data_IF_627009410269
#
_entry.id   IF_627009410269
#
_cell.length_a   1.000
_cell.length_b   1.000
_cell.length_c   1.000
_cell.angle_alpha   90.00
_cell.angle_beta   90.00
_cell.angle_gamma   90.00
#
_symmetry.space_group_name_H-M   'P 1'
#
loop_
_entity.id
_entity.type
_entity.pdbx_description
1 polymer ?
#
# COMPACT_ATOMS: atom_id res chain seq x y z
N UNK A 1 -12.72 23.30 15.70
CA UNK A 1 -13.63 24.32 15.78
C UNK A 1 -14.55 23.76 17.22
N UNK A 2 -14.90 24.40 18.09
CA UNK A 2 -15.71 23.89 19.03
C UNK A 2 -17.25 25.36 18.43
N UNK A 3 -18.35 24.49 18.98
CA UNK A 3 -19.32 25.52 19.23
C UNK A 3 -19.67 26.45 20.02
N UNK A 4 -19.81 27.83 20.22
CA UNK A 4 -19.59 28.68 21.27
C UNK A 4 -20.28 28.31 22.72
N UNK A 5 -21.25 27.97 22.47
CA UNK A 5 -22.11 26.94 23.47
C UNK A 5 -21.68 25.79 24.12
N UNK A 6 -20.57 25.43 23.48
CA UNK A 6 -19.97 24.28 23.96
C UNK A 6 -18.43 24.61 24.81
N UNK A 7 -18.03 25.71 24.44
CA UNK A 7 -16.41 25.87 24.68
C UNK A 7 -16.34 26.14 26.28
N UNK A 8 -17.25 26.22 27.27
CA UNK A 8 -17.09 26.45 28.41
C UNK A 8 -16.77 24.96 29.10
N UNK A 9 -17.63 23.65 28.23
CA UNK A 9 -17.54 22.47 28.36
C UNK A 9 -15.83 22.09 27.62
N UNK A 10 -15.92 22.33 27.21
CA UNK A 10 -14.52 21.63 26.54
C UNK A 10 -13.53 22.13 27.41
N UNK A 11 -13.43 23.67 28.02
CA UNK A 11 -12.70 24.17 28.98
C UNK A 11 -12.62 23.19 30.39
N UNK A 12 -13.49 23.19 30.96
CA UNK A 12 -13.63 21.96 31.72
C UNK A 12 -13.00 20.30 31.51
N UNK A 13 -13.05 20.34 30.22
CA UNK A 13 -12.49 18.60 30.00
C UNK A 13 -10.98 19.10 29.80
N UNK A 14 -10.51 20.18 28.90
CA UNK A 14 -9.15 20.89 29.21
C UNK A 14 -8.36 20.61 30.54
N UNK A 15 -9.07 21.32 31.36
CA UNK A 15 -8.82 21.42 32.90
C UNK A 15 -8.46 20.25 33.41
N UNK A 16 -9.18 19.37 33.04
CA UNK A 16 -9.06 18.40 33.99
C UNK A 16 -8.43 17.39 33.32
N UNK A 17 -7.85 17.43 32.28
CA UNK A 17 -6.81 16.51 31.43
C UNK A 17 -5.60 17.43 31.53
N UNK A 18 -5.87 18.26 32.02
CA UNK A 18 -4.43 18.93 32.11
C UNK A 18 -4.20 19.44 30.67
N UNK A 19 -4.57 19.12 29.81
CA UNK A 19 -4.35 19.80 28.40
C UNK A 19 -4.59 21.52 27.92
N UNK A 20 -3.29 22.23 27.60
CA UNK A 20 -3.28 23.18 27.74
C UNK A 20 -3.97 23.91 26.21
N UNK A 21 -4.83 24.78 26.19
CA UNK A 21 -5.47 25.62 24.79
C UNK A 21 -5.22 27.47 24.68
N UNK A 22 -5.56 27.09 23.88
CA UNK A 22 -6.41 28.99 23.57
C UNK A 22 -7.60 28.94 22.68
N UNK A 23 -7.67 29.47 22.88
CA UNK A 23 -9.06 30.27 21.54
C UNK A 23 -8.44 31.34 20.92
N UNK A 24 -8.04 31.11 19.53
CA UNK A 24 -7.14 31.70 18.29
C UNK A 24 -7.89 32.48 17.82
N UNK A 25 -9.13 32.65 17.70
CA UNK A 25 -10.17 32.68 16.55
C UNK A 25 -11.36 32.56 16.43
N UNK A 26 -12.49 32.89 15.43
CA UNK A 26 -13.17 32.40 14.94
C UNK A 26 -13.44 32.17 13.86
N UNK A 27 -14.55 31.38 13.49
CA UNK A 27 -14.70 31.28 11.74
C UNK A 27 -15.71 32.11 11.62
N UNK A 28 -15.43 32.67 10.67
CA UNK A 28 -16.35 33.88 10.30
C UNK A 28 -16.83 33.42 8.29
N UNK A 29 -17.85 34.00 7.77
CA UNK A 29 -18.49 34.10 6.72
C UNK A 29 -17.40 33.89 5.40
N UNK A 30 -16.78 35.57 6.05
CA UNK A 30 -15.86 36.09 5.27
C UNK A 30 -14.65 34.83 4.59
N UNK A 31 -14.86 35.04 3.33
CA UNK A 31 -13.64 34.20 2.43
C UNK A 31 -12.30 35.15 2.46
N UNK A 32 -11.85 34.91 3.86
CA UNK A 32 -10.40 36.09 3.98
C UNK A 32 -10.00 35.60 5.10
N UNK A 33 -8.67 35.11 5.32
CA UNK A 33 -7.92 35.26 6.41
C UNK A 33 -7.16 36.14 7.04
N UNK A 34 -7.47 36.60 8.54
CA UNK A 34 -6.85 37.53 8.90
C UNK A 34 -5.99 37.30 10.39
N UNK A 35 -4.82 37.12 10.39
CA UNK A 35 -4.32 37.00 11.77
C UNK A 35 -3.54 38.65 11.99
N UNK A 36 -4.29 38.72 13.31
CA UNK A 36 -3.79 40.03 14.17
C UNK A 36 -3.02 39.76 15.17
N UNK A 37 -1.38 40.16 15.01
CA UNK A 37 -0.58 40.13 16.45
C UNK A 37 -0.65 41.36 17.17
N UNK A 38 -0.98 41.59 18.18
CA UNK A 38 -1.35 42.03 19.42
C UNK A 38 -0.03 42.73 19.73
N UNK A 39 1.19 41.73 19.74
CA UNK A 39 3.02 42.05 20.44
C UNK A 39 3.23 43.43 19.22
N UNK A 40 3.27 43.12 17.79
CA UNK A 40 3.73 43.96 17.42
C UNK A 40 2.70 45.22 16.58
N UNK A 41 1.39 45.14 17.13
CA UNK A 41 0.62 45.55 16.40
C UNK A 41 -0.05 45.34 14.82
N UNK A 42 0.09 44.76 14.41
CA UNK A 42 -0.10 44.11 12.66
C UNK A 42 -0.79 43.19 12.59
N UNK A 43 -0.99 42.84 11.39
CA UNK A 43 -1.73 41.67 10.53
C UNK A 43 -0.36 40.89 9.67
N UNK A 44 0.15 40.20 10.44
CA UNK A 44 0.62 39.50 9.00
C UNK A 44 0.48 38.29 8.72
N UNK A 45 -0.65 37.70 8.58
CA UNK A 45 -1.49 37.45 7.47
C UNK A 45 -3.06 38.23 7.51
N UNK A 46 -3.27 38.17 6.23
CA UNK A 46 -4.19 39.42 5.96
C UNK A 46 -4.17 38.85 4.16
N UNK A 47 -5.28 37.65 3.84
CA UNK A 47 -4.92 36.97 2.58
C UNK A 47 -6.57 36.86 2.48
N UNK A 48 -7.08 36.99 0.90
CA UNK A 48 -8.39 36.29 0.71
C UNK A 48 -8.04 35.04 0.06
N UNK A 49 -9.19 34.19 0.66
CA UNK A 49 -9.14 32.63 0.79
C UNK A 49 -9.31 31.93 -0.67
N UNK A 50 -9.16 32.94 -1.98
CA UNK A 50 -8.86 32.35 -3.10
C UNK A 50 -7.36 32.61 -3.26
N UNK A 51 -6.76 33.28 -2.81
CA UNK A 51 -5.14 33.23 -2.42
C UNK A 51 -4.42 31.72 -2.41
N UNK A 52 -5.06 31.32 -0.92
CA UNK A 52 -4.81 30.14 -0.39
C UNK A 52 -5.44 29.30 -0.72
N UNK A 53 -6.24 28.82 -1.09
CA UNK A 53 -6.96 27.77 -1.85
C UNK A 53 -7.77 27.78 -3.16
N UNK A 54 -7.37 28.68 -3.69
CA UNK A 54 -7.50 29.09 -5.09
C UNK A 54 -6.60 28.15 -6.10
N UNK A 55 -7.56 28.26 -7.55
CA UNK A 55 -6.43 27.36 -8.60
C UNK A 55 -5.35 27.76 -8.54
N UNK A 56 -4.25 26.56 -8.26
CA UNK A 56 -2.73 27.26 -8.68
C UNK A 56 -2.52 27.44 -10.12
N UNK A 57 -1.65 28.17 -11.20
CA UNK A 57 -1.31 28.10 -12.17
C UNK A 57 -0.97 26.42 -12.67
N UNK A 58 -1.70 26.65 -13.54
CA UNK A 58 -1.18 25.11 -14.34
C UNK A 58 0.23 25.24 -15.02
N UNK A 59 0.45 24.20 -14.34
CA UNK A 59 2.18 23.88 -14.77
C UNK A 59 2.31 22.69 -16.28
N UNK A 60 2.76 23.17 -16.73
CA UNK A 60 2.98 22.25 -18.20
C UNK A 60 4.29 21.11 -18.15
N UNK A 61 4.30 20.13 -18.37
CA UNK A 61 5.63 19.29 -18.48
C UNK A 61 5.51 18.71 -19.59
N UNK A 62 6.58 18.76 -20.37
CA UNK A 62 7.05 18.30 -21.41
C UNK A 62 7.97 16.70 -21.10
N UNK A 63 7.19 16.01 -21.37
CA UNK A 63 8.37 14.59 -21.23
C UNK A 63 7.87 13.77 -21.67
N UNK A 64 8.83 12.49 -22.34
CA UNK A 64 8.69 11.23 -22.68
C UNK A 64 9.30 9.68 -22.74
N UNK A 65 8.24 9.42 -23.42
CA UNK A 65 8.57 7.75 -22.71
C UNK A 65 9.62 7.27 -23.47
N UNK A 66 9.81 6.31 -22.66
CA UNK A 66 11.26 5.56 -22.87
C UNK A 66 10.99 4.05 -23.05
N UNK A 67 10.78 3.92 -24.82
CA UNK A 67 10.68 2.06 -24.86
C UNK A 67 11.89 1.59 -24.67
N UNK A 68 11.78 0.81 -24.08
CA UNK A 68 12.87 -0.29 -23.85
C UNK A 68 12.29 -2.12 -24.58
N UNK A 69 13.46 -2.37 -25.11
CA UNK A 69 13.42 -3.83 -25.71
C UNK A 69 13.88 -4.81 -24.83
N UNK A 70 12.66 -5.37 -24.44
CA UNK A 70 12.64 -7.09 -23.47
C UNK A 70 12.53 -7.79 -24.51
N UNK A 71 13.08 -9.10 -24.25
CA UNK A 71 13.05 -10.00 -24.46
C UNK A 71 12.62 -11.59 -23.47
N UNK A 72 12.23 -12.00 -23.87
CA UNK A 72 11.06 -13.14 -23.33
C UNK A 72 12.32 -13.63 -22.10
N UNK A 73 11.79 -14.24 -21.33
CA UNK A 73 12.67 -14.81 -20.25
C UNK A 73 13.29 -16.40 -21.10
N UNK A 74 14.48 -16.36 -21.29
CA UNK A 74 14.98 -17.93 -21.26
C UNK A 74 14.84 -18.77 -20.46
N UNK A 75 14.20 -19.34 -20.70
CA UNK A 75 13.88 -20.66 -19.37
C UNK A 75 14.57 -22.33 -19.88
N UNK A 76 14.82 -22.13 -21.06
CA UNK A 76 15.23 -23.71 -21.86
C UNK A 76 16.25 -24.47 -20.95
N UNK A 77 17.21 -23.47 -20.16
CA UNK A 77 17.81 -24.75 -19.06
C UNK A 77 17.84 -23.94 -17.51
N UNK A 78 16.42 -23.78 -17.48
CA UNK A 78 15.87 -23.54 -15.59
C UNK A 78 15.58 -24.86 -15.44
N UNK A 79 16.54 -25.42 -14.09
CA UNK A 79 16.23 -26.51 -13.45
C UNK A 79 14.86 -26.17 -12.24
N UNK A 80 14.16 -26.76 -12.48
CA UNK A 80 13.03 -26.12 -11.13
C UNK A 80 13.75 -26.05 -9.62
N UNK A 81 14.38 -27.46 -9.44
CA UNK A 81 14.67 -27.17 -8.04
C UNK A 81 15.82 -26.19 -7.96
N UNK A 82 16.36 -26.17 -8.81
CA UNK A 82 17.25 -24.63 -8.38
C UNK A 82 16.98 -23.63 -8.73
N UNK A 83 16.23 -23.39 -9.26
CA UNK A 83 14.89 -22.08 -9.58
C UNK A 83 14.13 -21.59 -8.12
N UNK A 84 13.68 -23.13 -7.69
CA UNK A 84 13.15 -22.72 -6.30
C UNK A 84 13.99 -22.58 -5.40
N UNK A 85 15.29 -22.90 -5.42
CA UNK A 85 16.01 -22.88 -3.96
C UNK A 85 16.59 -21.49 -4.18
N UNK A 86 16.89 -21.02 -5.36
CA UNK A 86 16.97 -19.37 -5.96
C UNK A 86 16.55 -18.19 -5.28
N UNK A 87 15.12 -18.66 -5.51
CA UNK A 87 13.93 -17.30 -5.21
C UNK A 87 13.89 -18.19 -3.75
N UNK A 88 13.85 -19.00 -2.90
CA UNK A 88 13.63 -18.88 -1.66
C UNK A 88 15.06 -17.89 -0.83
N UNK A 89 15.76 -18.18 -1.57
CA UNK A 89 17.16 -17.33 -1.30
C UNK A 89 17.09 -15.04 -1.73
N UNK A 90 16.27 -15.19 -2.38
CA UNK A 90 16.05 -14.15 -2.39
C UNK A 90 15.95 -13.05 -1.13
N UNK A 91 16.50 -12.17 -0.85
CA UNK A 91 15.84 -11.15 0.45
C UNK A 91 14.51 -10.46 -0.09
N UNK A 92 13.64 -10.65 -0.94
CA UNK A 92 12.50 -9.99 -0.80
C UNK A 92 11.48 -11.59 -0.53
N UNK A 93 11.81 -12.29 -0.56
CA UNK A 93 11.57 -13.68 -0.22
C UNK A 93 11.39 -14.37 1.08
N UNK A 94 13.13 -14.78 1.09
CA UNK A 94 13.85 -15.31 2.51
C UNK A 94 13.04 -14.65 3.77
N UNK A 95 12.96 -16.07 4.72
CA UNK A 95 12.29 -15.38 6.32
C UNK A 95 12.72 -14.12 6.84
N UNK A 96 12.23 -13.44 7.46
CA UNK A 96 11.78 -12.18 7.79
C UNK A 96 11.91 -11.91 9.49
N UNK A 97 12.35 -13.39 10.51
CA UNK A 97 11.76 -13.17 11.32
C UNK A 97 12.81 -11.83 12.09
N UNK A 98 14.15 -11.94 11.58
CA UNK A 98 14.92 -10.66 11.76
C UNK A 98 14.62 -9.75 11.74
N UNK A 99 13.63 -9.19 10.91
CA UNK A 99 13.13 -7.83 11.20
C UNK A 99 12.26 -7.37 12.38
N UNK A 100 11.31 -8.46 12.81
CA UNK A 100 10.49 -8.06 13.53
C UNK A 100 11.44 -8.67 15.29
N UNK A 101 12.29 -9.22 15.14
CA UNK A 101 13.26 -9.48 16.41
C UNK A 101 14.18 -8.52 16.71
N UNK A 102 14.90 -7.49 15.86
CA UNK A 102 15.73 -6.40 15.96
C UNK A 102 14.80 -4.77 15.92
N UNK A 103 13.60 -5.16 15.76
CA UNK A 103 12.97 -3.82 15.70
C UNK A 103 11.81 -3.47 17.06
N UNK A 104 10.44 -2.88 16.72
CA UNK A 104 9.46 -3.28 17.50
C UNK A 104 8.65 -4.00 16.78
N UNK A 105 7.95 -5.07 17.66
CA UNK A 105 7.47 -6.15 17.24
C UNK A 105 5.86 -5.69 16.93
N UNK A 106 5.35 -5.00 17.75
CA UNK A 106 4.17 -3.94 17.75
C UNK A 106 3.90 -2.87 18.27
N UNK A 107 3.46 -2.21 18.17
CA UNK A 107 3.35 -0.58 18.28
C UNK A 107 2.56 -0.29 19.18
N UNK A 108 1.24 -1.15 18.81
CA UNK A 108 0.05 -1.15 20.23
C UNK A 108 -0.33 -2.46 20.81
N UNK A 109 -0.88 -2.22 22.34
CA UNK A 109 -1.32 -3.40 22.76
C UNK A 109 -2.45 -4.07 22.30
N UNK A 110 -2.81 -3.66 21.44
CA UNK A 110 -4.40 -3.76 20.84
C UNK A 110 -4.40 -4.76 19.78
N UNK A 111 -2.96 -5.80 19.49
CA UNK A 111 -3.02 -7.00 18.22
C UNK A 111 -3.91 -7.88 18.52
N UNK A 112 -4.87 -8.09 17.73
CA UNK A 112 -5.81 -9.35 17.39
C UNK A 112 -5.11 -10.60 16.75
N UNK A 113 -3.96 -10.18 15.89
CA UNK A 113 -3.28 -10.84 15.42
C UNK A 113 -1.54 -10.22 14.86
N UNK A 114 -0.50 -11.38 15.29
CA UNK A 114 0.74 -10.78 15.12
C UNK A 114 1.22 -11.07 14.03
N UNK A 115 2.57 -10.35 13.20
CA UNK A 115 3.12 -10.45 12.32
C UNK A 115 3.55 -12.00 11.53
N UNK A 116 3.73 -12.95 12.72
CA UNK A 116 4.33 -14.47 12.81
C UNK A 116 3.04 -14.48 13.17
N UNK A 117 3.14 -15.69 12.65
CA UNK A 117 1.14 -16.46 12.76
C UNK A 117 1.41 -18.17 13.41
N UNK A 118 0.83 -19.07 13.66
CA UNK A 118 0.51 -20.35 14.38
C UNK A 118 1.38 -20.39 15.11
N UNK A 119 1.35 -21.47 16.22
CA UNK A 119 2.06 -22.00 17.67
C UNK A 119 3.64 -21.93 17.26
N UNK A 120 4.74 -22.27 16.15
CA UNK A 120 5.82 -21.71 15.64
C UNK A 120 6.27 -20.76 15.19
N UNK A 121 5.02 -19.61 15.15
CA UNK A 121 5.57 -18.14 14.45
C UNK A 121 6.06 -18.24 13.48
N UNK A 122 5.96 -19.02 12.26
CA UNK A 122 6.75 -19.09 10.95
C UNK A 122 6.02 -18.43 10.06
N UNK A 123 5.05 -18.44 9.36
CA UNK A 123 4.06 -17.81 8.33
C UNK A 123 3.81 -16.84 9.18
N UNK A 124 4.08 -15.48 7.65
CA UNK A 124 3.92 -14.22 7.59
C UNK A 124 2.48 -13.95 7.76
N UNK A 125 1.92 -13.28 8.40
CA UNK A 125 0.19 -13.03 8.06
C UNK A 125 0.21 -11.52 7.37
N UNK A 126 -0.84 -11.58 6.04
CA UNK A 126 -0.91 -11.03 4.79
C UNK A 126 -1.36 -9.65 5.45
N UNK A 127 -2.42 -9.52 6.49
CA UNK A 127 -2.97 -8.72 7.19
C UNK A 127 -2.30 -8.18 8.40
N UNK A 128 -2.29 -7.15 9.12
CA UNK A 128 -2.15 -6.62 10.97
C UNK A 128 -3.36 -6.15 10.84
N UNK A 129 -3.95 -6.88 12.31
CA UNK A 129 -5.17 -6.56 12.66
C UNK A 129 -5.34 -5.93 14.11
N UNK A 130 -5.61 -4.61 14.50
CA UNK A 130 -6.03 -4.27 15.82
C UNK A 130 -7.31 -4.12 16.31
N UNK A 131 -7.41 -4.49 17.76
CA UNK A 131 -8.95 -4.35 18.13
C UNK A 131 -9.07 -2.68 18.48
N UNK A 132 -10.22 -2.05 18.70
CA UNK A 132 -10.38 -1.30 18.66
C UNK A 132 -10.71 -0.38 20.19
N UNK A 133 -10.95 -1.84 21.09
CA UNK A 133 -11.29 -1.19 22.30
C UNK A 133 -10.66 -2.91 23.35
N UNK A 134 -10.93 -2.78 24.42
CA UNK A 134 -10.78 -3.94 25.20
C UNK A 134 -12.38 -5.36 25.59
N UNK A 135 -13.40 -4.47 25.33
CA UNK A 135 -14.76 -4.93 25.30
C UNK A 135 -15.64 -4.91 23.88
N UNK A 136 -14.78 -4.90 23.21
CA UNK A 136 -15.00 -4.96 21.51
C UNK A 136 -14.04 -5.59 21.16
N UNK A 137 -15.05 -6.47 19.84
CA UNK A 137 -14.53 -7.38 18.49
C UNK A 137 -14.45 -6.58 17.10
N UNK A 138 -14.63 -5.02 17.29
CA UNK A 138 -14.51 -4.06 16.07
C UNK A 138 -12.81 -3.90 16.24
N UNK A 139 -12.18 -3.48 14.92
CA UNK A 139 -11.03 -3.51 15.07
C UNK A 139 -10.98 -2.87 13.53
N UNK A 140 -9.60 -2.22 13.02
CA UNK A 140 -8.93 -1.97 12.26
C UNK A 140 -7.75 -3.02 11.47
N UNK A 141 -7.67 -3.58 10.00
CA UNK A 141 -7.22 -4.01 9.40
C UNK A 141 -6.17 -2.88 9.27
N UNK A 142 -4.78 -3.50 8.31
CA UNK A 142 -3.69 -2.15 7.38
C UNK A 142 -3.25 -3.59 6.59
N UNK A 143 -3.09 -3.82 5.83
CA UNK A 143 -2.14 -4.11 4.69
C UNK A 143 -1.15 -3.65 3.65
N UNK A 144 -0.16 -3.89 3.41
CA UNK A 144 0.35 -3.78 1.92
C UNK A 144 0.56 -3.81 0.85
N UNK A 145 0.76 -3.26 -0.57
CA UNK A 145 1.02 -4.16 -1.90
C UNK A 145 2.26 -3.21 -2.55
N UNK A 146 3.03 -3.61 -2.84
CA UNK A 146 4.08 -3.30 -3.84
C UNK A 146 4.43 -3.96 -5.04
N UNK A 147 4.84 -3.35 -6.30
CA UNK A 147 5.42 -4.62 -7.52
C UNK A 147 6.25 -3.57 -8.34
N UNK A 148 6.84 -3.05 -7.15
CA UNK A 148 8.63 -2.13 -7.93
C UNK A 148 9.17 -2.47 -9.58
N UNK A 149 9.69 -3.89 -9.26
CA UNK A 149 10.31 -4.40 -10.58
C UNK A 149 9.65 -4.68 -11.86
N UNK A 150 8.16 -4.73 -11.66
CA UNK A 150 7.42 -4.33 -12.42
C UNK A 150 7.27 -3.27 -13.76
N UNK A 151 7.77 -2.11 -12.95
CA UNK A 151 7.33 -0.99 -13.33
C UNK A 151 8.94 -1.08 -14.42
N UNK A 152 9.99 -1.80 -13.97
CA UNK A 152 10.42 -1.78 -15.68
C UNK A 152 10.53 -2.35 -16.81
N UNK A 153 9.25 -3.04 -16.68
CA UNK A 153 8.61 -3.17 -18.17
C UNK A 153 7.40 -2.53 -18.74
N UNK A 154 6.67 -2.15 -17.39
CA UNK A 154 4.63 -1.49 -17.52
C UNK A 154 4.87 -0.70 -16.11
N UNK A 155 4.72 0.81 -16.21
CA UNK A 155 4.74 1.09 -15.20
C UNK A 155 3.10 1.44 -14.37
N UNK A 156 2.21 1.69 -15.04
CA UNK A 156 0.95 1.14 -15.14
C UNK A 156 0.37 -0.40 -14.56
N UNK A 157 1.26 -1.35 -15.42
CA UNK A 157 0.68 -2.71 -14.78
C UNK A 157 1.63 -2.66 -13.18
N UNK A 158 2.77 -2.49 -13.24
CA UNK A 158 3.26 -2.04 -11.95
C UNK A 158 2.49 -1.21 -10.54
N UNK A 159 1.68 0.02 -10.71
CA UNK A 159 0.98 0.89 -10.17
C UNK A 159 -0.37 0.06 -9.79
N UNK A 160 -1.30 -0.79 -10.80
CA UNK A 160 -2.43 -1.68 -10.62
C UNK A 160 -2.15 -2.46 -9.38
N UNK A 161 -0.58 -3.41 -9.28
CA UNK A 161 -0.53 -4.74 -9.29
C UNK A 161 -0.43 -4.62 -7.63
N UNK A 162 -0.06 -3.07 -7.47
CA UNK A 162 0.52 -2.78 -5.89
C UNK A 162 -0.64 -2.01 -5.18
N UNK A 163 -1.62 -2.10 -5.93
CA UNK A 163 -3.29 -1.69 -5.23
C UNK A 163 -4.03 -3.41 -5.12
N UNK A 164 -3.82 -3.77 -6.54
CA UNK A 164 -4.38 -5.37 -6.30
C UNK A 164 -3.58 -6.65 -5.43
N UNK A 165 -2.47 -6.04 -4.78
CA UNK A 165 -1.92 -6.29 -3.68
C UNK A 165 -2.00 -6.37 -2.39
N UNK A 166 -2.38 -4.80 -2.08
CA UNK A 166 -2.94 -4.65 -1.32
C UNK A 166 -4.42 -4.93 -0.74
N UNK A 167 -5.43 -5.14 -1.19
CA UNK A 167 -6.46 -5.40 -1.83
C UNK A 167 -6.70 -7.29 -1.48
N UNK A 168 -6.03 -7.95 -2.27
CA UNK A 168 -5.95 -9.29 -1.72
C UNK A 168 -5.39 -9.55 -0.24
N UNK A 169 -4.17 -8.80 0.63
CA UNK A 169 -3.72 -9.24 1.46
C UNK A 169 -5.03 -8.89 2.40
N UNK A 170 -5.56 -7.64 2.41
CA UNK A 170 -6.64 -7.38 3.67
C UNK A 170 -7.95 -8.17 3.32
N UNK A 171 -8.03 -8.82 2.46
CA UNK A 171 -9.34 -9.69 2.11
C UNK A 171 -9.80 -10.58 2.88
N UNK A 172 -8.49 -11.21 3.56
CA UNK A 172 -8.43 -12.19 4.63
C UNK A 172 -8.89 -11.55 5.98
N UNK A 173 -9.67 -10.69 6.01
CA UNK A 173 -10.23 -9.87 7.33
C UNK A 173 -11.38 -9.46 6.98
N UNK A 174 -12.04 -9.19 8.09
CA UNK A 174 -13.76 -9.36 7.92
C UNK A 174 -14.30 -7.78 7.47
N UNK A 175 -13.73 -7.22 6.80
CA UNK A 175 -13.99 -5.99 6.20
C UNK A 175 -15.84 -5.30 5.98
N UNK A 176 -16.34 -6.67 4.91
CA UNK A 176 -18.07 -6.76 4.39
C UNK A 176 -17.60 -5.51 2.84
N UNK A 177 -17.61 -4.39 2.81
CA UNK A 177 -17.93 -3.75 1.48
C UNK A 177 -16.25 -3.60 0.96
N UNK A 178 -15.90 -3.58 -0.40
CA UNK A 178 -14.29 -3.20 -0.42
C UNK A 178 -14.24 -1.72 -0.58
N UNK A 179 -15.88 -0.87 -0.54
CA UNK A 179 -15.36 0.75 -0.60
C UNK A 179 -15.12 1.23 0.63
N UNK A 180 -15.02 0.44 1.56
CA UNK A 180 -14.73 1.02 3.06
C UNK A 180 -12.97 0.73 3.08
N UNK A 181 -12.53 0.06 2.23
CA UNK A 181 -10.77 0.32 1.71
C UNK A 181 -10.72 1.86 1.60
N UNK A 182 -9.79 2.14 2.38
CA UNK A 182 -9.02 3.91 2.34
C UNK A 182 -7.70 3.60 1.76
N UNK A 183 -6.68 4.18 0.93
CA UNK A 183 -5.84 3.67 0.80
C UNK A 183 -5.00 4.97 1.10
N UNK A 184 -3.12 4.71 1.34
CA UNK A 184 -2.47 5.96 1.17
C UNK A 184 -1.43 5.57 0.22
N UNK A 185 -0.95 5.98 -0.80
CA UNK A 185 0.08 5.18 -2.01
C UNK A 185 1.82 6.86 -1.91
N UNK A 186 2.38 6.20 -1.57
CA UNK A 186 3.34 6.51 -1.21
C UNK A 186 4.14 6.38 -2.80
N UNK A 187 4.45 7.26 -3.53
CA UNK A 187 5.51 7.55 -4.41
C UNK A 187 6.55 7.68 -4.66
N UNK A 188 7.43 6.50 -4.97
CA UNK A 188 8.97 7.19 -5.30
C UNK A 188 9.72 7.35 -6.66
N UNK A 189 10.40 8.33 -7.49
CA UNK A 189 10.43 8.23 -8.59
C UNK A 189 12.06 9.21 -9.07
N UNK A 190 12.94 8.71 -9.79
CA UNK A 190 13.87 9.64 -10.24
C UNK A 190 13.39 10.81 -10.88
N UNK A 191 12.50 11.65 -10.87
CA UNK A 191 12.08 12.70 -11.31
C UNK A 191 12.98 13.21 -11.86
N UNK A 192 12.83 13.97 -13.53
CA UNK A 192 13.87 14.16 -14.31
C UNK A 192 14.92 13.39 -14.76
N UNK A 193 14.50 11.95 -14.74
CA UNK A 193 15.73 10.98 -15.19
C UNK A 193 14.75 10.35 -16.44
N UNK A 194 15.52 10.15 -17.65
CA UNK A 194 14.70 9.52 -18.84
C UNK A 194 13.69 8.65 -18.74
N UNK A 195 12.70 9.17 -18.72
CA UNK A 195 11.10 8.06 -19.25
C UNK A 195 10.24 8.36 -17.67
N UNK A 196 11.26 8.31 -16.78
CA UNK A 196 10.72 8.75 -15.20
C UNK A 196 9.16 9.44 -15.04
N UNK A 197 9.12 11.22 -15.70
CA UNK A 197 8.34 11.12 -15.33
C UNK A 197 7.06 10.97 -16.18
N UNK A 198 7.18 10.70 -17.67
CA UNK A 198 6.19 10.05 -18.13
C UNK A 198 5.80 8.93 -17.23
N UNK A 199 6.54 7.63 -16.60
CA UNK A 199 6.09 6.64 -16.70
C UNK A 199 5.50 6.68 -15.08
N UNK A 200 5.77 7.62 -14.34
CA UNK A 200 5.37 8.55 -13.18
C UNK A 200 3.62 8.69 -13.33
N UNK A 201 3.57 9.69 -14.70
CA UNK A 201 2.29 10.28 -14.83
C UNK A 201 1.36 8.81 -15.30
N UNK A 202 1.97 7.49 -16.19
CA UNK A 202 1.37 6.66 -16.66
C UNK A 202 0.86 5.72 -15.40
N UNK A 203 1.52 5.69 -14.69
CA UNK A 203 1.51 5.02 -13.44
C UNK A 203 0.17 5.52 -12.17
N UNK A 204 0.18 6.98 -12.01
CA UNK A 204 -0.83 7.29 -11.51
C UNK A 204 -2.42 7.73 -12.21
N UNK A 205 -2.15 7.87 -13.38
CA UNK A 205 -3.55 7.57 -14.32
C UNK A 205 -3.92 6.12 -13.91
N UNK A 206 -3.37 5.12 -14.58
CA UNK A 206 -3.32 3.73 -13.99
C UNK A 206 -4.95 3.38 -13.02
N UNK A 207 -4.12 3.92 -11.97
CA UNK A 207 -4.98 4.04 -10.54
C UNK A 207 -5.86 4.91 -10.60
N UNK A 208 -5.48 5.90 -10.18
CA UNK A 208 -6.28 7.24 -10.07
C UNK A 208 -7.51 7.47 -11.11
N UNK A 209 -7.17 7.02 -12.06
CA UNK A 209 -8.17 7.55 -13.27
C UNK A 209 -9.29 6.26 -13.75
N UNK A 210 -8.82 4.97 -13.44
CA UNK A 210 -8.82 3.55 -14.12
C UNK A 210 -9.11 2.64 -13.01
N UNK A 211 -8.67 2.31 -12.26
CA UNK A 211 -8.46 1.07 -11.13
C UNK A 211 -9.26 1.63 -9.97
N UNK A 212 -9.02 2.75 -9.04
CA UNK A 212 -9.69 2.94 -8.10
C UNK A 212 -10.99 3.29 -8.19
N UNK A 213 -11.10 3.71 -8.92
CA UNK A 213 -12.63 4.43 -9.75
C UNK A 213 -13.65 3.28 -9.80
N UNK A 214 -13.10 2.48 -10.75
CA UNK A 214 -13.88 1.23 -11.31
C UNK A 214 -13.82 0.27 -10.03
N UNK A 215 -13.14 0.00 -9.07
CA UNK A 215 -13.31 -0.88 -7.90
C UNK A 215 -14.05 0.11 -6.81
N UNK A 216 -14.43 1.84 -7.30
CA UNK A 216 -14.82 2.64 -5.93
C UNK A 216 -14.21 2.84 -4.88
N UNK A 217 -12.66 2.19 -4.55
CA UNK A 217 -12.12 2.86 -3.49
C UNK A 217 -11.61 4.25 -4.13
N UNK A 218 -10.68 5.11 -2.78
CA UNK A 218 -10.27 6.13 -2.73
C UNK A 218 -8.55 5.83 -2.09
N UNK A 219 -8.05 6.82 -2.59
CA UNK A 219 -6.75 6.87 -2.29
C UNK A 219 -6.58 9.09 -1.90
N UNK A 220 -7.18 8.78 -0.78
CA UNK A 220 -7.52 10.38 0.31
C UNK A 220 -5.71 10.86 0.51
N UNK A 221 -4.87 10.24 0.69
CA UNK A 221 -3.54 9.96 1.18
C UNK A 221 -2.45 9.66 0.86
N UNK A 222 -1.51 10.54 0.44
CA UNK A 222 0.06 9.52 0.38
C UNK A 222 0.96 10.75 0.45
N UNK A 223 2.28 10.32 -0.60
CA UNK A 223 3.39 11.29 -0.14
C UNK A 223 3.98 11.40 -1.21
N UNK A 224 5.02 11.64 -1.77
CA UNK A 224 6.25 11.80 -2.95
C UNK A 224 7.61 11.96 -2.69
N UNK A 225 8.36 11.04 -3.30
CA UNK A 225 9.74 11.23 -3.35
C UNK A 225 10.48 11.18 -4.86
N UNK A 226 10.80 12.06 -4.97
CA UNK A 226 11.07 12.51 -6.21
C UNK A 226 12.62 12.09 -6.37
N UNK A 227 13.70 12.26 -5.93
CA UNK A 227 14.94 12.35 -6.03
C UNK A 227 15.47 10.68 -5.56
N UNK A 228 14.93 9.80 -6.67
CA UNK A 228 15.12 8.40 -6.26
C UNK A 228 16.34 7.88 -7.35
N UNK A 229 17.73 8.50 -7.47
CA UNK A 229 18.70 8.85 -7.70
C UNK A 229 19.92 8.96 -7.30
N UNK A 230 20.97 7.95 -6.54
CA UNK A 230 21.84 8.13 -6.04
C UNK A 230 23.48 8.07 -7.22
N UNK A 231 24.23 9.13 -6.83
CA UNK A 231 25.36 9.28 -7.70
C UNK A 231 26.69 9.55 -6.16
N UNK A 232 27.48 8.80 -7.10
CA UNK A 232 28.75 8.75 -6.10
C UNK A 232 30.15 9.01 -7.08
N UNK A 233 31.51 9.01 -6.55
CA UNK A 233 32.26 9.25 -7.11
C UNK A 233 33.48 7.79 -6.73
N UNK A 234 34.00 7.15 -7.56
CA UNK A 234 34.74 5.82 -7.05
C UNK A 234 36.17 5.82 -8.50
N UNK A 235 37.01 5.60 -7.71
CA UNK A 235 38.44 5.89 -8.18
C UNK A 235 38.56 7.12 -9.63
N UNK A 236 37.46 8.07 -8.92
CA UNK A 236 38.02 9.56 -10.29
C UNK A 236 36.68 9.46 -10.78
N UNK A 237 35.93 8.54 -11.19
CA UNK A 237 34.82 8.01 -12.16
C UNK A 237 33.34 8.26 -11.18
N UNK A 238 32.37 8.76 -12.20
CA UNK A 238 31.06 9.30 -11.71
C UNK A 238 30.40 8.16 -11.68
N UNK A 239 29.73 7.82 -10.85
CA UNK A 239 28.94 6.58 -11.32
C UNK A 239 27.28 6.75 -10.59
N UNK A 240 26.49 6.38 -10.97
CA UNK A 240 24.98 6.23 -10.67
C UNK A 240 23.98 5.13 -10.54
N UNK A 241 23.05 5.27 -9.47
CA UNK A 241 21.85 4.47 -9.79
C UNK A 241 20.75 5.10 -9.21
N UNK A 242 19.70 4.49 -10.37
CA UNK A 242 18.52 5.14 -10.28
C UNK A 242 17.63 3.81 -10.12
N UNK A 243 16.87 4.32 -8.99
CA UNK A 243 15.69 3.29 -8.56
C UNK A 243 14.66 3.32 -9.87
N UNK A 244 13.99 2.10 -10.34
CA UNK A 244 12.46 2.05 -10.81
C UNK A 244 11.48 2.86 -10.19
N UNK A 245 10.97 3.69 -10.98
CA UNK A 245 9.33 3.90 -10.25
C UNK A 245 8.53 2.98 -9.13
N UNK A 246 9.00 3.39 -7.88
CA UNK A 246 7.91 2.56 -7.04
C UNK A 246 6.56 2.81 -6.34
N UNK A 247 5.55 2.32 -6.33
CA UNK A 247 4.22 2.56 -5.55
C UNK A 247 4.35 1.72 -4.35
N UNK A 248 4.08 1.95 -3.55
CA UNK A 248 3.60 0.98 -2.26
C UNK A 248 2.15 1.72 -1.54
N UNK A 249 1.43 1.10 -1.56
CA UNK A 249 0.16 1.23 -1.52
C UNK A 249 0.21 0.74 0.14
N UNK A 250 -0.11 1.79 1.18
CA UNK A 250 -1.12 0.88 3.01
C UNK A 250 -2.38 0.93 2.27
N UNK A 251 -3.38 -0.28 2.41
CA UNK A 251 -4.85 -0.31 2.84
C UNK A 251 -5.34 0.02 4.03
N UNK A 252 -6.50 0.14 4.37
CA UNK A 252 -6.82 0.28 5.74
C UNK A 252 -8.23 0.53 6.03
N UNK A 253 -8.99 -0.46 6.66
CA UNK A 253 -10.15 -0.44 6.68
C UNK A 253 -10.36 -0.93 8.23
N UNK A 254 -11.90 -0.54 8.17
CA UNK A 254 -12.71 -1.08 9.89
C UNK A 254 -13.44 -2.42 9.91
N UNK A 255 -12.53 -3.39 10.83
CA UNK A 255 -12.64 -4.50 11.01
C UNK A 255 -14.31 -4.99 11.52
N UNK A 256 -15.46 -5.75 11.20
CA UNK A 256 -16.34 -6.10 12.18
C UNK A 256 -16.78 -7.04 12.94
N UNK A 257 -15.44 -7.88 13.32
CA UNK A 257 -15.30 -8.82 13.74
C UNK A 257 -13.70 -8.94 13.68
N UNK A 258 -12.72 -8.80 14.51
CA UNK A 258 -11.30 -9.48 14.15
C UNK A 258 -11.11 -10.69 14.51
N UNK A 259 -12.13 -11.64 15.47
CA UNK A 259 -11.77 -13.22 15.16
C UNK A 259 -12.10 -14.04 14.32
N UNK A 260 -12.56 -13.01 13.48
CA UNK A 260 -12.40 -14.14 11.61
C UNK A 260 -11.85 -13.79 10.77
N UNK A 261 -10.59 -12.75 11.28
CA UNK A 261 -9.61 -12.89 10.79
C UNK A 261 -8.71 -14.32 10.06
N UNK A 262 -8.47 -15.00 8.74
CA UNK A 262 -7.99 -16.22 8.63
C UNK A 262 -6.38 -15.34 8.10
N UNK A 263 -5.45 -16.36 8.45
CA UNK A 263 -4.35 -16.20 8.40
C UNK A 263 -3.25 -17.49 7.64
N UNK A 264 -2.54 -17.04 7.08
CA UNK A 264 -1.64 -18.58 5.94
C UNK A 264 -1.52 -19.64 7.03
N UNK A 265 -1.33 -20.26 8.20
CA UNK A 265 -1.34 -21.07 8.99
C UNK A 265 -2.52 -22.52 8.37
N UNK A 266 -1.70 -22.92 7.58
CA UNK A 266 -2.37 -25.03 7.73
C UNK A 266 -3.20 -25.47 8.94
N UNK A 267 -4.25 -25.45 8.45
CA UNK A 267 -5.25 -26.40 9.70
C UNK A 267 -5.38 -27.50 9.20
N UNK A 268 -3.99 -28.52 10.42
CA UNK A 268 -4.44 -29.64 10.10
C UNK A 268 -5.69 -30.26 11.18
N UNK A 269 -5.63 -29.59 12.25
CA UNK A 269 -6.47 -30.16 13.49
C UNK A 269 -7.95 -30.16 12.84
N UNK A 270 -8.40 -29.64 12.04
CA UNK A 270 -9.99 -29.78 11.38
C UNK A 270 -10.12 -31.05 10.30
N UNK A 271 -9.20 -32.05 9.89
CA UNK A 271 -9.44 -33.18 9.46
C UNK A 271 -8.75 -32.66 7.98
N UNK A 272 -9.66 -33.67 6.83
CA UNK A 272 -9.01 -32.94 5.71
C UNK A 272 -9.54 -32.21 5.16
N UNK A 273 -8.82 -31.35 4.57
CA UNK A 273 -9.00 -30.01 3.34
C UNK A 273 -8.16 -30.13 2.13
N UNK A 274 -9.03 -29.02 1.48
CA UNK A 274 -8.02 -28.83 -0.04
C UNK A 274 -7.49 -27.50 -0.38
N UNK A 275 -6.65 -26.88 -0.75
CA UNK A 275 -6.00 -26.29 -1.76
C UNK A 275 -6.77 -25.67 -2.33
N UNK A 276 -7.09 -24.78 -2.66
CA UNK A 276 -7.38 -24.21 -3.86
C UNK A 276 -6.52 -23.03 -4.25
N UNK A 277 -6.38 -23.06 -5.85
CA UNK A 277 -5.80 -21.55 -6.16
C UNK A 277 -6.78 -21.23 -7.04
N UNK A 278 -7.15 -19.41 -6.78
CA UNK A 278 -7.77 -18.62 -7.26
C UNK A 278 -7.29 -17.92 -8.04
N UNK A 279 -7.10 -18.08 -9.74
CA UNK A 279 -6.36 -17.13 -10.38
C UNK A 279 -6.78 -15.72 -10.66
N UNK A 280 -6.28 -14.80 -10.61
CA UNK A 280 -7.13 -13.49 -11.35
C UNK A 280 -6.53 -13.16 -12.40
N UNK A 281 -5.06 -13.85 -13.01
CA UNK A 281 -4.30 -13.23 -14.03
C UNK A 281 -5.14 -14.06 -15.43
N UNK A 282 -6.03 -15.13 -15.66
CA UNK A 282 -6.42 -15.69 -16.03
C UNK A 282 -5.59 -16.70 -17.20
N UNK A 283 -4.96 -17.47 -16.36
CA UNK A 283 -4.51 -18.36 -16.99
C UNK A 283 -2.72 -17.72 -17.62
N UNK A 284 -2.61 -16.57 -17.45
CA UNK A 284 -1.50 -15.79 -18.23
C UNK A 284 -0.31 -15.98 -17.45
N UNK A 285 0.71 -17.06 -17.99
CA UNK A 285 1.75 -17.21 -16.82
C UNK A 285 2.95 -16.57 -17.48
N UNK A 286 2.81 -14.95 -16.84
CA UNK A 286 3.80 -13.73 -16.90
C UNK A 286 4.78 -13.70 -16.38
N UNK A 287 6.19 -14.18 -16.67
CA UNK A 287 7.59 -14.28 -16.25
C UNK A 287 8.29 -12.90 -16.44
N UNK A 288 7.70 -12.02 -16.70
CA UNK A 288 8.52 -10.49 -17.03
C UNK A 288 8.48 -9.75 -15.44
N UNK A 289 9.94 -9.24 -15.18
CA UNK A 289 10.14 -9.04 -13.80
C UNK A 289 9.64 -9.46 -12.52
N UNK A 290 9.51 -10.77 -12.19
CA UNK A 290 9.26 -11.74 -11.86
C UNK A 290 10.24 -12.27 -10.46
N UNK A 291 10.47 -12.31 -9.37
CA UNK A 291 11.54 -13.29 -8.50
C UNK A 291 12.50 -14.37 -9.21
N UNK A 292 11.78 -14.88 -9.88
CA UNK A 292 12.42 -15.55 -11.22
C UNK A 292 13.58 -14.95 -11.97
N UNK A 293 13.08 -13.94 -12.76
CA UNK A 293 13.31 -13.34 -13.69
C UNK A 293 14.59 -12.78 -13.00
N UNK A 294 14.34 -12.32 -11.66
CA UNK A 294 15.51 -11.74 -11.12
C UNK A 294 16.82 -12.78 -10.71
N UNK A 295 16.38 -13.74 -10.40
CA UNK A 295 17.49 -14.60 -9.76
C UNK A 295 17.99 -15.45 -10.80
N UNK A 296 17.85 -15.32 -12.14
CA UNK A 296 18.42 -15.49 -13.06
C UNK A 296 19.17 -14.26 -14.01
N UNK A 297 19.10 -13.02 -13.55
CA UNK A 297 19.77 -12.13 -13.97
C UNK A 297 19.15 -11.18 -15.25
N UNK A 298 17.65 -11.82 -15.24
CA UNK A 298 16.79 -11.42 -16.62
C UNK A 298 15.90 -10.23 -16.20
N UNK A 299 14.96 -9.98 -17.00
CA UNK A 299 13.88 -9.09 -17.21
C UNK A 299 12.50 -9.69 -17.58
N UNK A 300 12.78 -10.33 -18.51
CA UNK A 300 11.48 -10.77 -19.23
C UNK A 300 10.68 -10.01 -19.95
N UNK A 301 10.09 -10.16 -20.89
CA UNK A 301 9.06 -9.12 -21.53
C UNK A 301 7.94 -8.99 -21.20
N UNK A 302 6.97 -9.55 -20.62
CA UNK A 302 5.59 -9.56 -20.28
C UNK A 302 5.26 -9.63 -18.62
N UNK A 303 4.84 -8.78 -17.90
CA UNK A 303 4.80 -8.56 -16.79
C UNK A 303 3.20 -8.76 -16.37
N UNK A 304 2.90 -9.48 -14.99
CA UNK A 304 1.71 -9.77 -14.87
C UNK A 304 0.86 -8.29 -14.76
N UNK A 305 -0.09 -8.43 -14.77
CA UNK A 305 -1.09 -7.00 -14.66
C UNK A 305 -2.63 -7.34 -14.10
N UNK A 306 -3.17 -6.28 -13.66
CA UNK A 306 -4.78 -6.44 -13.25
C UNK A 306 -5.71 -6.24 -14.43
N UNK A 307 -5.63 -7.11 -15.38
CA UNK A 307 -6.37 -7.25 -16.65
C UNK A 307 -7.90 -7.36 -16.57
N UNK A 308 -8.51 -7.67 -15.56
CA UNK A 308 -9.86 -7.80 -15.52
C UNK A 308 -10.10 -7.35 -13.97
N UNK A 309 -10.96 -6.00 -13.39
CA UNK A 309 -10.61 -5.50 -12.33
C UNK A 309 -12.11 -5.81 -11.71
N UNK A 310 -13.14 -6.21 -12.56
CA UNK A 310 -14.52 -6.85 -11.78
C UNK A 310 -14.58 -8.32 -11.72
N UNK A 311 -12.94 -8.93 -12.09
CA UNK A 311 -12.98 -10.52 -11.38
C UNK A 311 -11.90 -9.96 -9.97
N UNK A 312 -11.19 -8.96 -9.88
CA UNK A 312 -11.09 -8.85 -8.47
C UNK A 312 -11.96 -8.00 -7.63
N UNK A 313 -12.99 -7.05 -7.92
CA UNK A 313 -13.84 -7.14 -7.18
C UNK A 313 -14.42 -8.57 -6.42
N UNK A 314 -15.00 -9.03 -7.43
CA UNK A 314 -15.96 -10.26 -7.34
C UNK A 314 -14.90 -11.54 -6.28
N UNK A 315 -13.67 -11.70 -6.54
CA UNK A 315 -12.77 -11.97 -5.65
C UNK A 315 -12.86 -11.79 -4.16
N UNK A 316 -13.30 -10.23 -3.90
CA UNK A 316 -12.88 -9.65 -2.75
C UNK A 316 -14.34 -9.95 -2.38
N UNK A 317 -15.46 -9.80 -3.37
CA UNK A 317 -16.74 -9.79 -2.24
C UNK A 317 -17.26 -11.69 -2.15
N UNK A 318 -16.25 -12.14 -2.70
CA UNK A 318 -16.59 -13.62 -2.38
C UNK A 318 -15.54 -14.00 -1.07
N UNK A 319 -14.41 -13.15 -0.77
CA UNK A 319 -13.49 -13.52 0.05
C UNK A 319 -14.43 -13.32 1.17
N UNK A 320 -15.15 -11.94 1.29
CA UNK A 320 -15.88 -11.51 2.42
C UNK A 320 -16.94 -12.66 3.10
N UNK A 321 -17.59 -12.72 1.97
CA UNK A 321 -18.79 -13.87 2.50
C UNK A 321 -18.21 -14.93 2.89
N UNK A 322 -17.20 -15.56 2.51
CA UNK A 322 -16.58 -16.81 2.63
C UNK A 322 -16.05 -16.45 4.12
N UNK A 323 -14.97 -15.60 5.05
CA UNK A 323 -14.84 -14.68 5.94
C UNK A 323 -15.44 -14.39 7.14
N UNK A 324 -16.91 -14.05 6.58
CA UNK A 324 -18.09 -13.93 7.28
C UNK A 324 -18.74 -14.57 7.59
N UNK A 325 -18.71 -15.71 7.23
CA UNK A 325 -19.37 -17.23 7.36
C UNK A 325 -18.60 -18.20 8.25
N UNK A 326 -17.17 -17.86 8.56
CA UNK A 326 -15.85 -18.83 8.84
C UNK A 326 -15.74 -20.40 8.33
N UNK A 327 -15.86 -19.94 6.59
CA UNK A 327 -15.63 -21.30 5.92
C UNK A 327 -14.52 -21.27 5.52
N UNK A 328 -13.67 -20.82 5.88
CA UNK A 328 -12.08 -20.47 5.46
C UNK A 328 -11.07 -21.40 6.37
N UNK A 329 -10.60 -21.76 6.30
CA UNK A 329 -9.39 -22.65 7.42
C UNK A 329 -7.98 -22.05 7.61
N UNK A 330 -7.89 -21.45 6.64
CA UNK A 330 -6.83 -20.77 5.93
C UNK A 330 -6.96 -19.58 4.59
N UNK A 331 -5.94 -18.94 4.77
CA UNK A 331 -5.50 -17.61 3.11
C UNK A 331 -4.29 -17.42 3.22
N UNK A 332 -3.50 -16.88 2.09
CA UNK A 332 -2.90 -16.45 1.74
C UNK A 332 -2.91 -16.26 0.36
N UNK A 333 -2.40 -14.96 0.27
CA UNK A 333 -1.95 -14.33 -0.90
C UNK A 333 -0.82 -15.51 -1.83
N UNK A 334 -0.80 -14.59 -3.60
CA UNK A 334 0.32 -15.71 -4.04
C UNK A 334 1.36 -14.40 -4.54
N UNK A 335 2.39 -14.01 -3.43
CA UNK A 335 3.27 -13.07 -3.82
C UNK A 335 4.57 -13.14 -4.43
N UNK A 336 6.06 -12.65 -4.35
CA UNK A 336 6.89 -12.97 -4.68
C UNK A 336 7.44 -14.27 -4.51
N UNK A 337 7.46 -15.04 -3.63
CA UNK A 337 7.71 -16.31 -3.46
C UNK A 337 6.66 -16.82 -4.54
N UNK A 338 5.75 -17.27 -5.16
CA UNK A 338 4.72 -17.77 -5.83
C UNK A 338 4.30 -18.73 -4.87
N UNK A 339 3.58 -20.12 -5.40
CA UNK A 339 2.70 -20.82 -5.23
C UNK A 339 3.18 -22.23 -3.57
N UNK A 340 4.51 -22.02 -3.65
CA UNK A 340 5.14 -22.60 -2.74
C UNK A 340 5.97 -21.74 -1.89
#
# INVERSE_FOLDING_TARGET
AVAPEKLELFTALCERERAPFAVIGEATEEKHLTLHDSHFNNNPIDLPMNVLLGKTPKMTREVSSKTVENRPLATENIQLKEAFHRVLRLPVVAEKTFLITIGDRSVTGMVARDQMVGPWQIPVSDVAVTTASLDSYHGEAMAMGERAPVALLDFGASARLAVAESITNIAGTNIGDIKRIKLSANWMSAAGHGGEDAGLYEAVKAVGEELCPALGITIPVGKDSMSMKTTWEENGEKKSVTAPLSLVISSFARVEDVRKTVTPQLRTDKGASRLLLIDLGERKNRLGATALAQVYKQLGDKPADVVNVAKLKNFFDAMQALVAERKLLAYHDRSDGGLI
#
